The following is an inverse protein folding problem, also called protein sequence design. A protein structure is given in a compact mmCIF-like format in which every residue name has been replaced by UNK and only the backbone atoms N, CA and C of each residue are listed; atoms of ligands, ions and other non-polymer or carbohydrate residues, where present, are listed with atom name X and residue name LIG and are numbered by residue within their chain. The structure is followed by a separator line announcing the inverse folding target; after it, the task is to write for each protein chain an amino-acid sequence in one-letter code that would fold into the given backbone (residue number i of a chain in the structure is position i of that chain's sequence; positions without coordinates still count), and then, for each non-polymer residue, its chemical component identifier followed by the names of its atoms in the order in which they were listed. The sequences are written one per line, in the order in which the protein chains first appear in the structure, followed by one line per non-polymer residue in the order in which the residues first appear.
data_IF_593408942199
#
_entry.id   IF_593408942199
#
_cell.length_a   1.000
_cell.length_b   1.000
_cell.length_c   1.000
_cell.angle_alpha   90.00
_cell.angle_beta   90.00
_cell.angle_gamma   90.00
#
_symmetry.space_group_name_H-M   'P 1'
#
loop_
_entity.id
_entity.type
_entity.pdbx_description
1 polymer ?
2 non-polymer ?
3 non-polymer ?
4 water ?
#
# COMPACT_ATOMS: atom_id res chain seq x y z
N UNK A 4 -26.80 15.70 -16.66
CA UNK A 4 -25.87 16.70 -17.18
C UNK A 4 -24.43 16.26 -17.01
N UNK A 5 -24.01 16.08 -15.75
CA UNK A 5 -22.63 15.69 -15.45
C UNK A 5 -22.51 14.19 -15.24
N UNK A 6 -21.37 13.61 -15.65
CA UNK A 6 -21.15 12.18 -15.39
C UNK A 6 -20.95 11.94 -13.90
N UNK A 7 -21.09 10.69 -13.48
CA UNK A 7 -20.91 10.30 -12.09
C UNK A 7 -19.94 9.14 -12.00
N UNK A 8 -19.21 9.05 -10.90
CA UNK A 8 -18.21 8.00 -10.77
C UNK A 8 -18.12 7.46 -9.35
N UNK A 9 -17.74 6.20 -9.23
CA UNK A 9 -17.33 5.63 -7.96
C UNK A 9 -16.25 4.59 -8.19
N UNK A 10 -15.36 4.44 -7.22
CA UNK A 10 -14.41 3.34 -7.21
C UNK A 10 -14.52 2.61 -5.89
N UNK A 11 -14.48 1.29 -5.92
CA UNK A 11 -14.53 0.51 -4.70
C UNK A 11 -14.02 -0.89 -5.01
N UNK A 12 -14.05 -1.76 -4.01
CA UNK A 12 -13.73 -3.15 -4.24
C UNK A 12 -14.79 -3.74 -5.17
N UNK A 13 -14.42 -4.75 -5.93
CA UNK A 13 -15.32 -5.34 -6.92
C UNK A 13 -16.66 -5.74 -6.28
N UNK A 14 -17.75 -5.22 -6.85
CA UNK A 14 -19.09 -5.53 -6.38
C UNK A 14 -19.67 -4.49 -5.43
N UNK A 15 -18.85 -3.52 -5.02
CA UNK A 15 -19.29 -2.53 -4.04
C UNK A 15 -19.48 -1.13 -4.64
N UNK A 16 -18.90 -0.88 -5.81
CA UNK A 16 -18.95 0.45 -6.40
C UNK A 16 -20.37 0.84 -6.79
N UNK A 17 -20.70 2.11 -6.55
CA UNK A 17 -22.03 2.63 -6.83
C UNK A 17 -21.98 4.14 -6.98
N UNK A 18 -22.00 4.63 -8.24
CA UNK A 18 -21.85 6.07 -8.50
C UNK A 18 -23.02 6.88 -7.97
N UNK A 19 -24.21 6.27 -7.92
CA UNK A 19 -25.40 6.97 -7.43
C UNK A 19 -25.38 7.10 -5.91
N UNK A 20 -24.93 6.05 -5.24
CA UNK A 20 -24.98 5.98 -3.78
C UNK A 20 -23.73 5.32 -3.21
N UNK A 21 -22.61 6.06 -3.20
CA UNK A 21 -21.34 5.52 -2.71
C UNK A 21 -21.41 5.05 -1.25
N UNK A 22 -20.64 4.01 -0.95
CA UNK A 22 -20.53 3.41 0.38
C UNK A 22 -20.16 4.45 1.44
N UNK A 23 -20.71 4.29 2.64
CA UNK A 23 -20.52 5.28 3.70
C UNK A 23 -19.18 5.20 4.44
N UNK A 24 -18.65 3.99 4.54
CA UNK A 24 -17.45 3.82 5.32
C UNK A 24 -16.16 3.69 4.51
N UNK A 25 -16.07 4.37 3.39
CA UNK A 25 -14.93 4.15 2.48
C UNK A 25 -13.59 4.41 3.10
N UNK A 26 -13.51 5.41 3.95
CA UNK A 26 -12.25 5.86 4.45
C UNK A 26 -11.57 4.86 5.37
N UNK A 27 -12.39 4.02 5.98
CA UNK A 27 -11.95 3.02 6.92
C UNK A 27 -11.31 1.83 6.19
N UNK A 28 -10.03 1.65 6.43
CA UNK A 28 -9.29 0.60 5.74
C UNK A 28 -9.84 -0.80 6.03
N UNK A 29 -9.85 -1.63 4.99
CA UNK A 29 -10.26 -3.02 5.11
C UNK A 29 -9.02 -3.89 5.31
N UNK A 30 -9.07 -4.73 6.33
CA UNK A 30 -7.96 -5.60 6.68
C UNK A 30 -7.74 -6.70 5.64
N UNK A 31 -6.51 -6.78 5.14
CA UNK A 31 -6.08 -7.86 4.25
C UNK A 31 -4.77 -8.43 4.76
N UNK A 32 -4.39 -9.62 4.27
CA UNK A 32 -3.05 -10.13 4.56
C UNK A 32 -2.15 -9.94 3.34
N UNK A 33 -0.84 -9.87 3.59
CA UNK A 33 0.12 -9.75 2.50
C UNK A 33 -0.09 -10.89 1.50
N UNK A 34 -0.07 -10.55 0.22
CA UNK A 34 -0.26 -11.53 -0.83
C UNK A 34 -1.69 -11.58 -1.35
N UNK A 35 -2.61 -10.94 -0.62
CA UNK A 35 -3.99 -10.89 -1.09
C UNK A 35 -4.07 -10.17 -2.44
N UNK A 36 -4.88 -10.70 -3.33
CA UNK A 36 -5.16 -10.02 -4.59
C UNK A 36 -6.43 -9.19 -4.41
N UNK A 37 -6.28 -7.88 -4.46
CA UNK A 37 -7.37 -6.95 -4.24
C UNK A 37 -8.02 -6.59 -5.57
N UNK A 38 -9.31 -6.93 -5.72
CA UNK A 38 -10.05 -6.63 -6.94
C UNK A 38 -10.78 -5.29 -6.85
N UNK A 39 -10.56 -4.44 -7.84
CA UNK A 39 -11.15 -3.11 -7.87
C UNK A 39 -12.15 -2.97 -9.01
N UNK A 40 -13.07 -2.03 -8.86
CA UNK A 40 -13.92 -1.64 -9.97
C UNK A 40 -14.17 -0.15 -9.98
N UNK A 41 -14.13 0.44 -11.17
CA UNK A 41 -14.51 1.82 -11.39
C UNK A 41 -15.78 1.82 -12.21
N UNK A 42 -16.82 2.46 -11.70
CA UNK A 42 -18.07 2.55 -12.42
C UNK A 42 -18.35 4.02 -12.73
N UNK A 43 -18.55 4.32 -14.01
CA UNK A 43 -18.79 5.69 -14.45
C UNK A 43 -20.08 5.78 -15.26
N UNK A 44 -20.96 6.70 -14.85
CA UNK A 44 -22.19 6.96 -15.58
C UNK A 44 -21.99 8.13 -16.53
N UNK A 45 -22.24 7.91 -17.81
CA UNK A 45 -22.14 8.96 -18.80
C UNK A 45 -23.52 9.32 -19.31
N UNK A 46 -23.87 10.61 -19.25
CA UNK A 46 -25.22 11.09 -19.59
C UNK A 46 -25.59 10.80 -21.04
N UNK A 47 -26.89 10.67 -21.30
CA UNK A 47 -27.37 10.55 -22.68
C UNK A 47 -26.98 11.81 -23.43
N UNK A 48 -26.80 11.67 -24.74
CA UNK A 48 -26.54 12.83 -25.61
C UNK A 48 -25.20 13.50 -25.33
N UNK A 49 -24.24 12.72 -24.82
CA UNK A 49 -22.90 13.25 -24.59
C UNK A 49 -22.16 13.40 -25.92
N UNK A 50 -21.21 14.33 -25.95
CA UNK A 50 -20.38 14.53 -27.14
C UNK A 50 -18.95 14.77 -26.73
N UNK A 51 -18.39 13.85 -25.95
CA UNK A 51 -17.04 14.02 -25.43
C UNK A 51 -15.99 13.80 -26.50
N UNK A 52 -14.93 14.62 -26.46
CA UNK A 52 -13.76 14.44 -27.30
C UNK A 52 -12.75 13.56 -26.58
N UNK A 53 -12.88 13.51 -25.25
CA UNK A 53 -11.98 12.72 -24.41
C UNK A 53 -12.75 12.06 -23.27
N UNK A 54 -12.44 10.80 -23.01
CA UNK A 54 -12.90 10.09 -21.82
C UNK A 54 -11.76 9.21 -21.38
N UNK A 55 -10.99 9.70 -20.40
CA UNK A 55 -9.79 9.02 -19.92
C UNK A 55 -9.85 8.69 -18.42
N UNK A 56 -9.48 7.47 -18.07
CA UNK A 56 -9.35 7.09 -16.68
C UNK A 56 -7.88 6.81 -16.36
N UNK A 57 -7.42 7.26 -15.21
CA UNK A 57 -6.07 6.93 -14.78
C UNK A 57 -6.04 6.59 -13.31
N UNK A 58 -5.23 5.59 -12.96
CA UNK A 58 -5.11 5.13 -11.58
C UNK A 58 -3.64 4.98 -11.23
N UNK A 59 -3.27 5.41 -10.02
CA UNK A 59 -1.93 5.22 -9.50
C UNK A 59 -2.05 4.77 -8.06
N UNK A 60 -1.16 3.86 -7.66
CA UNK A 60 -1.26 3.23 -6.34
C UNK A 60 0.00 3.42 -5.50
N UNK A 61 -0.18 3.42 -4.18
CA UNK A 61 0.94 3.47 -3.28
C UNK A 61 1.75 2.15 -3.36
N UNK A 62 3.00 2.19 -2.92
CA UNK A 62 3.95 1.14 -3.29
C UNK A 62 3.65 -0.26 -2.76
N UNK A 63 2.85 -0.35 -1.69
CA UNK A 63 2.48 -1.64 -1.12
C UNK A 63 1.42 -2.39 -1.91
N UNK A 64 0.88 -1.75 -2.94
CA UNK A 64 -0.05 -2.39 -3.87
C UNK A 64 0.61 -2.50 -5.24
N UNK A 65 0.87 -3.74 -5.68
CA UNK A 65 1.43 -3.96 -7.00
C UNK A 65 0.34 -4.19 -8.04
N UNK A 66 0.11 -3.20 -8.89
CA UNK A 66 -0.85 -3.34 -9.98
C UNK A 66 -0.56 -4.61 -10.77
N UNK A 67 -1.60 -5.42 -10.98
CA UNK A 67 -1.45 -6.64 -11.76
C UNK A 67 -1.68 -6.39 -13.25
N UNK A 68 -0.58 -6.25 -13.99
CA UNK A 68 -0.68 -6.00 -15.43
C UNK A 68 -1.46 -7.12 -16.11
N UNK A 69 -2.30 -6.74 -17.06
CA UNK A 69 -3.08 -7.70 -17.83
C UNK A 69 -4.46 -7.99 -17.27
N UNK A 70 -4.78 -7.40 -16.12
CA UNK A 70 -6.06 -7.70 -15.47
C UNK A 70 -7.19 -6.72 -15.81
N UNK A 71 -6.89 -5.71 -16.62
CA UNK A 71 -7.89 -4.69 -16.92
C UNK A 71 -8.96 -5.18 -17.91
N UNK A 72 -10.22 -5.05 -17.51
CA UNK A 72 -11.37 -5.36 -18.35
C UNK A 72 -12.32 -4.18 -18.35
N UNK A 73 -12.82 -3.81 -19.53
CA UNK A 73 -13.72 -2.68 -19.66
C UNK A 73 -14.99 -3.03 -20.41
N UNK A 74 -16.13 -2.65 -19.83
CA UNK A 74 -17.44 -2.88 -20.44
C UNK A 74 -18.25 -1.59 -20.46
N UNK A 75 -19.16 -1.51 -21.43
CA UNK A 75 -20.12 -0.42 -21.48
C UNK A 75 -21.51 -1.06 -21.51
N UNK A 76 -22.34 -0.71 -20.53
CA UNK A 76 -23.64 -1.37 -20.37
C UNK A 76 -23.48 -2.89 -20.33
N UNK A 77 -22.43 -3.36 -19.66
CA UNK A 77 -22.17 -4.78 -19.45
C UNK A 77 -21.68 -5.51 -20.71
N UNK A 78 -21.33 -4.74 -21.73
CA UNK A 78 -20.84 -5.29 -22.98
C UNK A 78 -19.36 -4.97 -23.17
N UNK A 79 -18.56 -5.97 -23.49
CA UNK A 79 -17.12 -5.78 -23.61
C UNK A 79 -16.73 -4.85 -24.77
N UNK A 80 -15.78 -3.95 -24.51
CA UNK A 80 -15.22 -3.14 -25.57
C UNK A 80 -14.21 -3.95 -26.38
N UNK A 81 -13.94 -3.50 -27.60
CA UNK A 81 -12.92 -4.12 -28.44
C UNK A 81 -11.56 -3.45 -28.22
N UNK A 82 -10.49 -4.15 -28.60
CA UNK A 82 -9.14 -3.62 -28.42
C UNK A 82 -9.00 -2.23 -29.03
N UNK A 83 -9.66 -2.01 -30.17
CA UNK A 83 -9.55 -0.75 -30.88
C UNK A 83 -10.33 0.40 -30.26
N UNK A 84 -11.09 0.11 -29.21
CA UNK A 84 -11.94 1.11 -28.59
C UNK A 84 -11.21 1.94 -27.54
N UNK A 85 -10.04 1.47 -27.12
CA UNK A 85 -9.27 2.19 -26.11
C UNK A 85 -7.78 1.97 -26.22
N UNK A 86 -7.03 2.90 -25.68
CA UNK A 86 -5.58 2.77 -25.58
C UNK A 86 -5.24 2.57 -24.11
N UNK A 87 -4.63 1.43 -23.81
CA UNK A 87 -4.27 1.12 -22.43
C UNK A 87 -2.76 1.15 -22.23
N UNK A 88 -2.31 1.98 -21.30
CA UNK A 88 -0.90 2.02 -20.94
C UNK A 88 -0.73 1.56 -19.50
N UNK A 89 0.11 0.55 -19.31
CA UNK A 89 0.33 -0.01 -17.98
C UNK A 89 1.73 0.30 -17.47
N UNK A 90 1.80 0.73 -16.21
CA UNK A 90 3.07 0.96 -15.54
C UNK A 90 3.11 0.23 -14.20
N UNK A 91 4.25 0.22 -13.54
CA UNK A 91 4.39 -0.50 -12.29
C UNK A 91 3.36 -0.06 -11.26
N UNK A 92 3.01 1.23 -11.30
CA UNK A 92 2.16 1.81 -10.27
C UNK A 92 0.71 2.03 -10.69
N UNK A 93 0.32 1.52 -11.86
CA UNK A 93 -1.05 1.69 -12.29
C UNK A 93 -1.22 1.68 -13.80
N UNK A 94 -2.22 2.42 -14.28
CA UNK A 94 -2.53 2.44 -15.71
C UNK A 94 -3.26 3.69 -16.14
N UNK A 95 -3.26 3.93 -17.44
CA UNK A 95 -4.10 4.95 -18.06
C UNK A 95 -4.91 4.27 -19.15
N UNK A 96 -6.22 4.55 -19.19
CA UNK A 96 -7.10 3.96 -20.17
C UNK A 96 -7.86 5.09 -20.87
N UNK A 97 -7.62 5.23 -22.17
CA UNK A 97 -8.16 6.35 -22.93
C UNK A 97 -9.02 5.84 -24.07
N UNK A 98 -10.27 6.30 -24.15
CA UNK A 98 -11.12 5.87 -25.25
C UNK A 98 -10.62 6.46 -26.57
N UNK A 99 -10.61 5.62 -27.60
CA UNK A 99 -10.30 6.08 -28.95
C UNK A 99 -11.57 6.65 -29.55
N UNK A 100 -11.49 7.16 -30.77
CA UNK A 100 -12.69 7.65 -31.45
C UNK A 100 -13.74 6.54 -31.55
N UNK A 101 -13.28 5.32 -31.79
CA UNK A 101 -14.19 4.17 -31.89
C UNK A 101 -14.90 3.91 -30.58
N UNK A 102 -14.18 4.01 -29.47
CA UNK A 102 -14.75 3.83 -28.16
C UNK A 102 -15.68 4.95 -27.78
N UNK A 103 -15.29 6.18 -28.12
CA UNK A 103 -16.12 7.35 -27.84
C UNK A 103 -17.50 7.24 -28.49
N UNK A 104 -17.54 6.67 -29.70
CA UNK A 104 -18.80 6.55 -30.43
C UNK A 104 -19.80 5.67 -29.68
N UNK A 105 -19.30 4.81 -28.79
CA UNK A 105 -20.16 3.90 -28.05
C UNK A 105 -20.75 4.51 -26.77
N UNK A 106 -20.16 5.61 -26.31
CA UNK A 106 -20.71 6.31 -25.15
C UNK A 106 -21.34 7.65 -25.52
N UNK A 107 -20.99 8.16 -26.70
CA UNK A 107 -21.52 9.43 -27.18
C UNK A 107 -22.83 9.27 -27.94
N UNK A 108 -23.65 10.32 -27.95
CA UNK A 108 -24.84 10.38 -28.79
C UNK A 108 -25.82 9.24 -28.53
N UNK A 109 -25.88 8.80 -27.27
CA UNK A 109 -26.79 7.73 -26.89
C UNK A 109 -28.09 8.32 -26.34
N UNK A 110 -29.18 7.58 -26.48
CA UNK A 110 -30.48 8.07 -26.03
C UNK A 110 -30.73 7.80 -24.54
N UNK A 111 -29.80 7.10 -23.90
CA UNK A 111 -29.90 6.82 -22.48
C UNK A 111 -28.53 6.88 -21.81
N UNK A 112 -28.53 7.04 -20.50
CA UNK A 112 -27.32 7.04 -19.70
C UNK A 112 -26.53 5.76 -19.98
N UNK A 113 -25.21 5.89 -20.12
CA UNK A 113 -24.34 4.74 -20.33
C UNK A 113 -23.50 4.45 -19.09
N UNK A 114 -23.30 3.17 -18.81
CA UNK A 114 -22.54 2.75 -17.64
C UNK A 114 -21.24 2.07 -18.04
N UNK A 115 -20.12 2.72 -17.74
CA UNK A 115 -18.81 2.16 -18.02
C UNK A 115 -18.30 1.46 -16.77
N UNK A 116 -17.79 0.24 -16.92
CA UNK A 116 -17.24 -0.51 -15.80
C UNK A 116 -15.84 -0.98 -16.14
N UNK A 117 -14.88 -0.62 -15.30
CA UNK A 117 -13.49 -1.02 -15.47
C UNK A 117 -13.06 -1.82 -14.25
N UNK A 118 -12.66 -3.06 -14.45
CA UNK A 118 -12.20 -3.89 -13.35
C UNK A 118 -10.75 -4.32 -13.55
N UNK A 119 -10.07 -4.56 -12.43
CA UNK A 119 -8.66 -4.94 -12.44
C UNK A 119 -8.26 -5.31 -11.02
N UNK A 120 -7.02 -5.74 -10.84
CA UNK A 120 -6.58 -6.11 -9.50
C UNK A 120 -5.16 -5.64 -9.21
N UNK A 121 -4.82 -5.64 -7.92
CA UNK A 121 -3.47 -5.36 -7.47
C UNK A 121 -3.15 -6.36 -6.36
N UNK A 122 -1.86 -6.64 -6.17
CA UNK A 122 -1.44 -7.57 -5.13
C UNK A 122 -0.81 -6.80 -3.97
N UNK A 123 -1.32 -7.03 -2.77
CA UNK A 123 -0.72 -6.43 -1.58
C UNK A 123 0.63 -7.10 -1.35
N UNK A 124 1.69 -6.30 -1.28
CA UNK A 124 3.05 -6.86 -1.29
C UNK A 124 3.85 -6.60 0.00
N UNK A 125 5.05 -7.15 0.05
CA UNK A 125 5.85 -7.14 1.27
C UNK A 125 6.37 -5.76 1.68
N UNK A 126 6.16 -4.76 0.83
CA UNK A 126 6.55 -3.39 1.17
C UNK A 126 5.53 -2.74 2.10
N UNK A 127 4.36 -3.36 2.23
CA UNK A 127 3.32 -2.82 3.09
C UNK A 127 3.81 -2.78 4.53
N UNK A 128 3.45 -1.73 5.25
CA UNK A 128 3.80 -1.58 6.66
C UNK A 128 2.54 -1.74 7.50
N UNK A 129 2.63 -2.54 8.55
CA UNK A 129 1.45 -2.79 9.38
C UNK A 129 0.84 -1.50 9.90
N UNK A 130 -0.49 -1.44 9.86
CA UNK A 130 -1.28 -0.31 10.33
C UNK A 130 -1.17 0.96 9.48
N UNK A 131 -0.41 0.89 8.39
CA UNK A 131 -0.36 1.99 7.43
C UNK A 131 -1.10 1.56 6.18
N UNK A 132 -2.21 2.24 5.86
CA UNK A 132 -3.01 1.77 4.72
C UNK A 132 -2.28 1.94 3.38
N UNK A 133 -2.75 1.18 2.39
CA UNK A 133 -2.32 1.36 1.01
C UNK A 133 -3.56 1.74 0.22
N UNK A 134 -3.38 2.50 -0.86
CA UNK A 134 -4.52 3.04 -1.60
C UNK A 134 -4.22 3.21 -3.08
N UNK A 135 -5.28 3.14 -3.88
CA UNK A 135 -5.19 3.60 -5.26
C UNK A 135 -5.80 5.00 -5.34
N UNK A 136 -5.91 5.51 -6.56
CA UNK A 136 -6.31 6.91 -6.77
C UNK A 136 -6.69 7.11 -8.22
N UNK A 137 -8.00 7.08 -8.50
CA UNK A 137 -8.50 7.20 -9.86
C UNK A 137 -9.00 8.60 -10.16
N UNK A 138 -8.73 9.08 -11.37
CA UNK A 138 -9.31 10.34 -11.83
C UNK A 138 -9.91 10.09 -13.20
N UNK A 139 -11.08 10.69 -13.45
CA UNK A 139 -11.71 10.61 -14.77
C UNK A 139 -11.64 11.98 -15.41
N UNK A 140 -10.91 12.07 -16.51
CA UNK A 140 -10.69 13.32 -17.21
C UNK A 140 -11.44 13.29 -18.54
N UNK A 141 -12.32 14.27 -18.75
CA UNK A 141 -13.24 14.25 -19.88
C UNK A 141 -13.59 15.67 -20.32
N UNK A 142 -14.28 15.77 -21.45
CA UNK A 142 -14.80 17.05 -21.89
C UNK A 142 -15.10 17.04 -23.38
N UNK A 143 -15.72 18.12 -23.85
CA UNK A 143 -16.02 18.24 -25.28
C UNK A 143 -14.80 18.66 -26.09
N UNK A 144 -13.75 19.11 -25.40
CA UNK A 144 -12.46 19.36 -26.02
C UNK A 144 -11.49 18.25 -25.64
N UNK A 145 -10.43 18.06 -26.44
CA UNK A 145 -9.42 17.09 -26.01
C UNK A 145 -8.93 17.44 -24.60
N UNK A 146 -8.74 16.43 -23.75
CA UNK A 146 -8.30 16.70 -22.38
C UNK A 146 -6.98 16.00 -22.05
N UNK A 147 -6.09 16.72 -21.37
CA UNK A 147 -4.76 16.23 -21.09
C UNK A 147 -4.53 15.92 -19.61
N UNK A 148 -5.59 16.00 -18.81
CA UNK A 148 -5.50 15.73 -17.38
C UNK A 148 -5.36 14.25 -17.06
N UNK A 149 -4.83 13.97 -15.87
CA UNK A 149 -4.70 12.60 -15.38
C UNK A 149 -4.62 12.59 -13.85
N UNK A 150 -4.30 11.44 -13.27
CA UNK A 150 -4.36 11.28 -11.81
C UNK A 150 -3.01 11.56 -11.14
N UNK A 151 -3.04 12.02 -9.87
CA UNK A 151 -1.77 12.28 -9.18
C UNK A 151 -0.90 11.02 -9.03
N UNK A 152 0.42 11.22 -9.05
CA UNK A 152 1.36 10.15 -8.79
C UNK A 152 1.96 10.36 -7.40
N UNK A 153 1.78 9.38 -6.50
CA UNK A 153 2.29 9.57 -5.13
C UNK A 153 3.83 9.48 -5.08
N UNK A 154 4.43 10.16 -4.12
CA UNK A 154 5.88 10.18 -4.00
C UNK A 154 6.30 10.36 -2.56
N UNK A 155 7.44 9.80 -2.20
CA UNK A 155 8.01 10.03 -0.88
C UNK A 155 8.82 11.32 -0.89
N UNK A 156 9.00 11.92 0.30
CA UNK A 156 9.90 13.07 0.40
C UNK A 156 11.35 12.62 0.23
N UNK A 157 12.26 13.57 0.07
CA UNK A 157 13.68 13.27 0.17
C UNK A 157 14.02 12.84 1.59
N UNK A 158 15.23 12.31 1.78
CA UNK A 158 15.66 11.77 3.07
C UNK A 158 15.38 12.69 4.24
N UNK A 159 15.52 13.99 4.03
CA UNK A 159 15.38 14.96 5.12
C UNK A 159 13.97 15.49 5.33
N UNK A 160 13.00 14.95 4.60
CA UNK A 160 11.60 15.24 4.83
C UNK A 160 11.01 16.30 3.92
N UNK A 161 11.78 16.72 2.91
CA UNK A 161 11.35 17.75 1.98
C UNK A 161 10.66 17.17 0.75
N UNK A 162 9.55 17.78 0.34
CA UNK A 162 8.87 17.41 -0.89
C UNK A 162 8.49 18.68 -1.64
N UNK A 163 8.94 18.78 -2.90
CA UNK A 163 8.83 20.02 -3.65
C UNK A 163 7.88 19.89 -4.83
N UNK A 164 7.00 20.88 -4.98
CA UNK A 164 6.06 20.95 -6.09
C UNK A 164 6.54 21.97 -7.12
N UNK A 165 6.49 21.60 -8.40
CA UNK A 165 6.73 22.52 -9.49
C UNK A 165 5.57 22.48 -10.48
N UNK A 166 5.06 23.66 -10.84
CA UNK A 166 3.94 23.75 -11.77
C UNK A 166 4.30 24.55 -13.01
N UNK A 167 3.94 24.03 -14.17
CA UNK A 167 4.06 24.77 -15.42
C UNK A 167 2.70 24.83 -16.11
N UNK A 168 2.57 25.71 -17.10
CA UNK A 168 1.30 25.93 -17.78
C UNK A 168 1.49 25.87 -19.28
N UNK A 169 0.55 25.24 -19.97
CA UNK A 169 0.58 25.20 -21.44
C UNK A 169 -0.82 25.43 -22.01
N UNK A 170 -0.89 25.88 -23.26
CA UNK A 170 -2.18 26.01 -23.93
C UNK A 170 -2.64 24.66 -24.47
N UNK A 171 -3.76 24.64 -25.19
CA UNK A 171 -4.34 23.39 -25.65
C UNK A 171 -3.42 22.62 -26.61
N UNK A 172 -2.48 23.33 -27.23
CA UNK A 172 -1.55 22.72 -28.18
C UNK A 172 -0.26 22.25 -27.52
N UNK A 173 -0.10 22.57 -26.24
CA UNK A 173 1.09 22.17 -25.49
C UNK A 173 2.17 23.24 -25.42
N UNK A 174 1.87 24.44 -25.91
CA UNK A 174 2.82 25.55 -25.89
C UNK A 174 2.83 26.23 -24.53
N UNK A 175 4.03 26.47 -23.96
CA UNK A 175 4.07 27.12 -22.66
C UNK A 175 3.35 28.48 -22.65
N UNK A 176 2.65 28.76 -21.56
CA UNK A 176 1.97 30.03 -21.35
C UNK A 176 2.18 30.48 -19.91
N UNK A 177 1.97 31.78 -19.63
CA UNK A 177 2.03 32.30 -18.25
C UNK A 177 0.98 31.65 -17.38
N UNK A 178 1.17 31.69 -16.06
CA UNK A 178 0.18 31.16 -15.13
C UNK A 178 -1.16 31.83 -15.37
N UNK A 179 -2.22 31.04 -15.46
CA UNK A 179 -3.54 31.55 -15.78
C UNK A 179 -4.29 32.01 -14.55
N UNK A 180 -3.84 31.58 -13.38
CA UNK A 180 -4.51 31.91 -12.13
C UNK A 180 -3.65 31.46 -10.97
N UNK A 181 -4.00 31.90 -9.77
CA UNK A 181 -3.40 31.33 -8.57
C UNK A 181 -3.83 29.87 -8.49
N UNK A 182 -2.91 28.99 -8.10
CA UNK A 182 -3.18 27.57 -8.07
C UNK A 182 -3.01 27.03 -6.66
N UNK A 183 -4.08 26.46 -6.12
CA UNK A 183 -4.03 25.87 -4.79
C UNK A 183 -3.97 24.35 -4.85
N UNK A 184 -3.08 23.79 -4.04
CA UNK A 184 -2.92 22.34 -3.96
C UNK A 184 -3.09 21.87 -2.52
N UNK A 185 -3.73 20.73 -2.36
CA UNK A 185 -3.74 20.08 -1.06
C UNK A 185 -2.70 18.97 -1.04
N UNK A 186 -1.74 19.07 -0.13
CA UNK A 186 -0.77 18.00 0.06
C UNK A 186 -1.43 16.93 0.91
N UNK A 187 -1.58 15.74 0.35
CA UNK A 187 -2.35 14.69 0.99
C UNK A 187 -1.43 13.51 1.29
N UNK A 188 -1.61 12.93 2.47
CA UNK A 188 -1.00 11.64 2.80
C UNK A 188 -1.67 10.60 1.92
N UNK A 189 -0.91 10.03 0.98
CA UNK A 189 -1.49 9.14 -0.04
C UNK A 189 -1.89 7.77 0.51
N UNK A 190 -1.36 7.42 1.68
CA UNK A 190 -1.68 6.15 2.31
C UNK A 190 -3.09 6.20 2.89
N UNK A 191 -3.37 7.28 3.61
CA UNK A 191 -4.59 7.38 4.40
C UNK A 191 -5.65 8.31 3.80
N UNK A 192 -5.21 9.24 2.95
CA UNK A 192 -6.12 10.16 2.30
C UNK A 192 -6.44 11.40 3.10
N UNK A 193 -5.62 11.69 4.12
CA UNK A 193 -5.80 12.88 4.94
C UNK A 193 -4.94 14.04 4.43
N UNK A 194 -5.51 15.25 4.40
CA UNK A 194 -4.76 16.42 3.99
C UNK A 194 -3.81 16.84 5.11
N UNK A 195 -2.56 17.10 4.77
CA UNK A 195 -1.56 17.46 5.77
C UNK A 195 -1.20 18.95 5.68
N UNK A 196 -1.30 19.52 4.49
CA UNK A 196 -0.94 20.91 4.28
C UNK A 196 -1.57 21.45 3.01
N UNK A 197 -1.99 22.71 3.03
CA UNK A 197 -2.46 23.37 1.83
C UNK A 197 -1.46 24.42 1.38
N UNK A 198 -1.18 24.45 0.08
CA UNK A 198 -0.23 25.42 -0.47
C UNK A 198 -0.85 26.14 -1.67
N UNK A 199 -0.47 27.40 -1.85
CA UNK A 199 -0.94 28.17 -3.00
C UNK A 199 0.23 28.76 -3.76
N UNK A 200 0.26 28.52 -5.06
CA UNK A 200 1.24 29.16 -5.93
C UNK A 200 0.64 30.42 -6.53
N UNK A 201 1.27 31.56 -6.24
CA UNK A 201 0.90 32.81 -6.89
C UNK A 201 1.35 32.76 -8.35
N UNK A 202 0.92 33.72 -9.14
CA UNK A 202 1.19 33.70 -10.58
C UNK A 202 2.64 34.03 -10.92
N UNK A 203 3.44 34.38 -9.91
CA UNK A 203 4.84 34.74 -10.18
C UNK A 203 5.87 33.76 -9.60
N UNK A 204 5.41 32.79 -8.80
CA UNK A 204 6.30 31.79 -8.23
C UNK A 204 5.72 30.38 -8.35
N UNK A 205 6.32 29.55 -9.20
CA UNK A 205 5.72 28.27 -9.58
C UNK A 205 6.28 27.04 -8.87
N UNK A 206 7.00 27.26 -7.78
CA UNK A 206 7.58 26.15 -7.01
C UNK A 206 7.42 26.39 -5.52
N UNK A 207 7.34 25.32 -4.75
CA UNK A 207 7.31 25.42 -3.30
C UNK A 207 7.79 24.13 -2.66
N UNK A 208 8.54 24.26 -1.58
CA UNK A 208 9.01 23.10 -0.84
C UNK A 208 8.27 23.01 0.49
N UNK A 209 7.75 21.82 0.78
CA UNK A 209 7.16 21.53 2.09
C UNK A 209 8.13 20.67 2.87
N UNK A 210 8.47 21.10 4.08
CA UNK A 210 9.41 20.38 4.94
C UNK A 210 8.70 19.63 6.06
N UNK A 211 9.43 18.75 6.75
CA UNK A 211 8.92 18.10 7.94
C UNK A 211 8.06 16.87 7.72
N UNK A 212 8.10 16.34 6.50
CA UNK A 212 7.29 15.17 6.16
C UNK A 212 8.00 13.88 6.52
N UNK A 213 7.26 12.78 6.57
CA UNK A 213 7.84 11.48 6.90
C UNK A 213 8.44 10.83 5.66
N UNK A 214 9.73 10.50 5.75
CA UNK A 214 10.47 9.99 4.60
C UNK A 214 10.00 8.61 4.15
N UNK A 215 9.23 7.93 5.01
CA UNK A 215 8.73 6.59 4.68
C UNK A 215 7.25 6.58 4.29
N UNK A 216 6.70 7.77 4.05
CA UNK A 216 5.30 7.94 3.72
C UNK A 216 5.17 8.54 2.32
N UNK A 217 4.19 8.07 1.55
CA UNK A 217 3.93 8.66 0.25
C UNK A 217 2.88 9.76 0.33
N UNK A 218 3.12 10.85 -0.40
CA UNK A 218 2.21 11.98 -0.45
C UNK A 218 1.90 12.34 -1.90
N UNK A 219 0.94 13.24 -2.07
CA UNK A 219 0.58 13.75 -3.39
C UNK A 219 0.06 15.18 -3.26
N UNK A 220 0.37 16.01 -4.25
CA UNK A 220 -0.22 17.35 -4.31
C UNK A 220 -1.43 17.28 -5.22
N UNK A 221 -2.63 17.42 -4.65
CA UNK A 221 -3.85 17.36 -5.44
C UNK A 221 -4.30 18.76 -5.80
N UNK A 222 -4.32 19.07 -7.09
CA UNK A 222 -4.70 20.40 -7.54
C UNK A 222 -6.19 20.65 -7.35
N UNK A 223 -6.54 21.76 -6.71
CA UNK A 223 -7.93 22.18 -6.69
C UNK A 223 -8.29 22.70 -8.08
N UNK A 224 -9.42 22.25 -8.61
CA UNK A 224 -9.82 22.59 -9.97
C UNK A 224 -9.75 24.08 -10.25
N UNK A 225 -9.06 24.41 -11.34
CA UNK A 225 -8.97 25.77 -11.84
C UNK A 225 -9.81 25.82 -13.11
N UNK A 226 -10.72 26.78 -13.19
CA UNK A 226 -11.66 26.85 -14.30
C UNK A 226 -10.98 26.85 -15.66
N UNK A 227 -11.23 25.80 -16.44
CA UNK A 227 -10.73 25.72 -17.80
C UNK A 227 -9.32 25.16 -17.97
N UNK A 228 -8.73 24.70 -16.86
CA UNK A 228 -7.40 24.09 -16.90
C UNK A 228 -7.44 22.66 -16.36
N UNK A 229 -6.70 21.77 -17.01
CA UNK A 229 -6.63 20.38 -16.60
C UNK A 229 -5.23 20.02 -16.08
N UNK A 230 -5.19 19.22 -15.02
CA UNK A 230 -3.94 18.89 -14.34
C UNK A 230 -3.30 17.60 -14.82
N UNK A 231 -2.09 17.73 -15.37
CA UNK A 231 -1.31 16.64 -15.92
C UNK A 231 -0.14 16.39 -14.97
N UNK A 232 -0.25 15.36 -14.15
CA UNK A 232 0.77 15.04 -13.15
C UNK A 232 1.86 14.19 -13.81
N UNK A 233 3.09 14.69 -13.77
CA UNK A 233 4.19 14.02 -14.45
C UNK A 233 4.62 12.75 -13.72
N UNK A 234 5.12 11.78 -14.46
CA UNK A 234 5.71 10.58 -13.86
C UNK A 234 6.79 10.96 -12.84
N UNK A 235 6.88 10.19 -11.77
CA UNK A 235 7.88 10.44 -10.74
C UNK A 235 9.24 9.97 -11.22
N UNK A 236 10.27 10.81 -11.06
CA UNK A 236 11.62 10.44 -11.48
C UNK A 236 12.61 10.41 -10.31
N UNK A 237 12.23 11.05 -9.21
CA UNK A 237 13.08 11.10 -8.02
C UNK A 237 12.23 11.36 -6.79
N UNK A 238 12.66 10.85 -5.64
CA UNK A 238 12.01 11.19 -4.39
C UNK A 238 12.07 12.70 -4.17
N UNK A 239 11.09 13.24 -3.45
CA UNK A 239 11.14 14.63 -3.03
C UNK A 239 10.74 15.67 -4.07
N UNK A 240 10.35 15.22 -5.26
CA UNK A 240 9.93 16.15 -6.32
C UNK A 240 8.67 15.65 -7.03
N UNK A 241 7.70 16.55 -7.17
CA UNK A 241 6.48 16.29 -7.92
C UNK A 241 6.27 17.44 -8.90
N UNK A 242 6.03 17.10 -10.17
CA UNK A 242 5.81 18.12 -11.20
C UNK A 242 4.39 18.01 -11.77
N UNK A 243 3.76 19.17 -11.97
CA UNK A 243 2.43 19.22 -12.53
C UNK A 243 2.41 20.19 -13.70
N UNK A 244 1.72 19.80 -14.77
CA UNK A 244 1.53 20.67 -15.94
C UNK A 244 0.05 20.96 -16.11
N UNK A 245 -0.30 22.25 -16.15
CA UNK A 245 -1.68 22.67 -16.38
C UNK A 245 -1.97 23.01 -17.82
N UNK A 246 -2.87 22.26 -18.44
CA UNK A 246 -3.26 22.48 -19.82
C UNK A 246 -4.54 23.31 -19.92
N UNK A 247 -4.53 24.33 -20.78
CA UNK A 247 -5.73 25.14 -20.99
C UNK A 247 -6.71 24.43 -21.93
N UNK A 248 -7.30 23.34 -21.45
CA UNK A 248 -8.20 22.51 -22.27
C UNK A 248 -9.63 23.05 -22.33
N UNK A 249 -9.96 23.95 -21.39
CA UNK A 249 -11.30 24.53 -21.32
C UNK A 249 -12.41 23.48 -21.16
N UNK A 250 -12.10 22.45 -20.37
CA UNK A 250 -13.04 21.38 -20.06
C UNK A 250 -13.52 21.48 -18.61
N UNK A 251 -14.57 20.71 -18.26
CA UNK A 251 -15.08 20.66 -16.90
C UNK A 251 -14.06 20.07 -15.93
N UNK A 252 -14.27 20.29 -14.63
CA UNK A 252 -13.41 19.68 -13.63
C UNK A 252 -13.50 18.17 -13.73
N UNK A 253 -12.40 17.46 -13.42
CA UNK A 253 -12.40 16.01 -13.53
C UNK A 253 -13.25 15.37 -12.43
N UNK A 254 -13.57 14.09 -12.58
CA UNK A 254 -14.25 13.35 -11.53
C UNK A 254 -13.21 12.64 -10.67
N UNK A 255 -13.39 12.72 -9.36
CA UNK A 255 -12.39 12.25 -8.41
C UNK A 255 -13.12 11.57 -7.25
N UNK A 256 -13.35 10.25 -7.37
CA UNK A 256 -14.12 9.49 -6.39
C UNK A 256 -13.33 9.28 -5.11
N UNK A 257 -14.00 8.83 -4.05
CA UNK A 257 -13.32 8.47 -2.81
C UNK A 257 -12.91 7.00 -2.84
N UNK A 258 -11.60 6.75 -2.86
CA UNK A 258 -11.10 5.39 -2.96
C UNK A 258 -11.13 4.64 -1.64
N UNK A 259 -11.34 3.32 -1.70
CA UNK A 259 -11.23 2.49 -0.50
C UNK A 259 -9.76 2.34 -0.09
N UNK A 260 -9.52 1.70 1.04
CA UNK A 260 -8.17 1.54 1.56
C UNK A 260 -8.00 0.12 2.08
N UNK A 261 -6.77 -0.39 2.01
CA UNK A 261 -6.47 -1.70 2.58
C UNK A 261 -5.35 -1.60 3.60
N UNK A 262 -5.30 -2.53 4.54
CA UNK A 262 -4.32 -2.46 5.62
C UNK A 262 -4.02 -3.83 6.21
N UNK A 263 -2.77 -4.04 6.62
CA UNK A 263 -2.41 -5.29 7.25
C UNK A 263 -2.01 -5.05 8.71
N UNK A 264 -2.03 -6.13 9.51
CA UNK A 264 -1.82 -6.03 10.96
C UNK A 264 -0.61 -6.88 11.40
N UNK A 265 -0.19 -6.71 12.64
CA UNK A 265 0.95 -7.47 13.13
C UNK A 265 1.01 -7.56 14.65
N UNK A 266 2.07 -8.17 15.16
CA UNK A 266 2.23 -8.35 16.60
C UNK A 266 3.70 -8.41 16.98
N UNK A 267 4.04 -7.83 18.13
CA UNK A 267 5.39 -7.85 18.70
C UNK A 267 5.44 -8.71 19.94
N UNK A 268 6.59 -9.35 20.16
CA UNK A 268 6.82 -10.22 21.32
C UNK A 268 8.18 -9.95 21.97
N UNK A 269 8.29 -10.19 23.27
CA UNK A 269 9.59 -10.21 23.95
C UNK A 269 9.74 -11.48 24.78
N UNK A 270 10.81 -12.21 24.53
CA UNK A 270 11.16 -13.40 25.31
C UNK A 270 11.96 -13.03 26.55
N UNK A 271 11.44 -13.38 27.73
CA UNK A 271 12.15 -13.10 28.99
C UNK A 271 12.18 -14.33 29.90
N UNK A 272 12.91 -14.23 31.00
CA UNK A 272 12.81 -15.22 32.06
C UNK A 272 11.97 -14.69 33.21
N UNK A 273 11.98 -15.40 34.34
CA UNK A 273 11.14 -15.05 35.47
C UNK A 273 11.56 -13.73 36.14
N UNK A 274 12.75 -13.24 35.78
CA UNK A 274 13.25 -12.00 36.34
C UNK A 274 13.21 -10.87 35.31
N UNK A 275 12.50 -11.11 34.22
CA UNK A 275 12.32 -10.12 33.16
C UNK A 275 13.60 -9.87 32.36
N UNK A 276 14.60 -10.73 32.56
CA UNK A 276 15.80 -10.68 31.72
C UNK A 276 15.46 -11.17 30.31
N UNK A 277 15.96 -10.45 29.31
CA UNK A 277 15.64 -10.75 27.92
C UNK A 277 16.54 -11.83 27.33
N UNK A 278 15.94 -12.77 26.60
CA UNK A 278 16.63 -13.97 26.12
C UNK A 278 16.74 -14.06 24.61
N UNK A 279 17.94 -14.32 24.11
CA UNK A 279 18.20 -14.44 22.68
C UNK A 279 18.13 -15.89 22.20
N UNK A 280 17.67 -16.07 20.97
CA UNK A 280 17.76 -17.37 20.32
C UNK A 280 16.60 -18.33 20.53
N UNK A 281 15.52 -17.87 21.15
CA UNK A 281 14.32 -18.69 21.26
C UNK A 281 13.64 -18.69 19.89
N UNK A 282 13.12 -19.84 19.49
CA UNK A 282 12.49 -19.97 18.17
C UNK A 282 11.03 -20.40 18.28
N UNK A 283 10.18 -19.81 17.44
CA UNK A 283 8.74 -20.02 17.49
C UNK A 283 8.11 -20.17 16.11
N UNK A 284 6.99 -20.89 16.08
CA UNK A 284 6.11 -20.87 14.92
C UNK A 284 4.73 -20.39 15.35
N UNK A 285 3.86 -20.12 14.39
CA UNK A 285 2.52 -19.64 14.69
C UNK A 285 1.45 -20.62 14.26
N UNK A 286 0.54 -20.95 15.18
CA UNK A 286 -0.56 -21.87 14.88
C UNK A 286 -1.90 -21.14 14.93
N UNK A 287 -2.89 -21.71 14.25
CA UNK A 287 -4.22 -21.11 14.20
C UNK A 287 -5.20 -21.75 15.19
N UNK A 288 -4.67 -22.53 16.13
CA UNK A 288 -5.49 -23.19 17.14
C UNK A 288 -4.69 -23.43 18.41
N UNK A 289 -5.38 -23.65 19.53
CA UNK A 289 -4.68 -23.83 20.80
C UNK A 289 -4.04 -25.23 20.89
N UNK A 290 -4.52 -26.15 20.07
CA UNK A 290 -3.88 -27.45 19.90
C UNK A 290 -4.16 -27.95 18.48
N UNK A 291 -3.33 -28.86 18.00
CA UNK A 291 -3.47 -29.35 16.63
C UNK A 291 -3.52 -28.16 15.66
N UNK A 292 -4.44 -28.21 14.71
CA UNK A 292 -4.59 -27.12 13.76
C UNK A 292 -3.46 -27.03 12.75
N UNK A 293 -3.25 -25.83 12.21
CA UNK A 293 -2.22 -25.63 11.19
C UNK A 293 -1.24 -24.52 11.55
N UNK A 294 -0.16 -24.43 10.79
CA UNK A 294 0.92 -23.49 11.06
C UNK A 294 1.09 -22.50 9.93
N UNK A 295 1.49 -21.29 10.27
CA UNK A 295 1.63 -20.22 9.29
C UNK A 295 2.87 -20.43 8.42
N UNK A 296 2.67 -20.52 7.11
CA UNK A 296 3.77 -20.69 6.17
C UNK A 296 3.70 -19.66 5.06
N UNK A 297 4.84 -19.32 4.47
CA UNK A 297 4.82 -18.57 3.23
C UNK A 297 4.43 -19.53 2.10
N UNK A 298 3.69 -19.02 1.12
CA UNK A 298 3.25 -19.83 -0.01
C UNK A 298 4.41 -20.10 -0.96
N UNK A 299 4.81 -21.37 -1.07
CA UNK A 299 6.01 -21.76 -1.80
C UNK A 299 6.05 -21.30 -3.25
N UNK A 300 4.91 -21.34 -3.93
CA UNK A 300 4.88 -20.97 -5.35
C UNK A 300 4.85 -19.46 -5.56
N UNK A 301 4.87 -18.70 -4.47
CA UNK A 301 4.88 -17.24 -4.56
C UNK A 301 6.19 -16.64 -4.08
N UNK A 302 7.17 -17.50 -3.84
CA UNK A 302 8.48 -17.05 -3.39
C UNK A 302 9.57 -17.59 -4.29
N UNK A 303 10.53 -16.72 -4.63
CA UNK A 303 11.60 -17.08 -5.54
C UNK A 303 12.69 -17.91 -4.87
N UNK A 304 13.49 -18.60 -5.69
CA UNK A 304 14.61 -19.37 -5.18
C UNK A 304 15.55 -18.48 -4.38
N UNK A 305 15.80 -17.27 -4.90
CA UNK A 305 16.70 -16.32 -4.24
C UNK A 305 16.15 -15.84 -2.90
N UNK A 306 14.85 -15.64 -2.83
CA UNK A 306 14.21 -15.21 -1.58
C UNK A 306 14.28 -16.32 -0.53
N UNK A 307 13.99 -17.54 -0.95
CA UNK A 307 14.09 -18.69 -0.05
C UNK A 307 15.52 -18.88 0.45
N UNK A 308 16.49 -18.78 -0.47
CA UNK A 308 17.89 -18.95 -0.12
C UNK A 308 18.36 -17.92 0.91
N UNK A 309 17.91 -16.68 0.76
CA UNK A 309 18.34 -15.64 1.70
C UNK A 309 17.82 -15.90 3.11
N UNK A 310 16.61 -16.44 3.22
CA UNK A 310 16.08 -16.81 4.53
C UNK A 310 16.99 -17.85 5.19
N UNK A 311 17.39 -18.84 4.41
CA UNK A 311 18.24 -19.92 4.92
C UNK A 311 19.63 -19.42 5.35
N UNK A 312 20.28 -18.66 4.49
CA UNK A 312 21.64 -18.21 4.78
C UNK A 312 21.69 -17.22 5.93
N UNK A 313 20.70 -16.32 6.01
CA UNK A 313 20.68 -15.37 7.13
C UNK A 313 20.36 -16.10 8.44
N UNK A 314 19.53 -17.15 8.35
CA UNK A 314 19.23 -17.96 9.53
C UNK A 314 20.50 -18.66 10.03
N UNK A 315 21.28 -19.19 9.10
CA UNK A 315 22.54 -19.83 9.46
C UNK A 315 23.47 -18.87 10.18
N UNK A 316 23.59 -17.65 9.65
CA UNK A 316 24.44 -16.63 10.25
C UNK A 316 23.92 -16.20 11.63
N UNK A 317 22.59 -16.14 11.78
CA UNK A 317 21.97 -15.82 13.05
C UNK A 317 22.28 -16.91 14.08
N UNK A 318 22.17 -18.16 13.66
CA UNK A 318 22.54 -19.28 14.50
C UNK A 318 23.97 -19.16 15.01
N UNK A 319 24.87 -18.73 14.13
CA UNK A 319 26.27 -18.56 14.50
C UNK A 319 26.44 -17.43 15.51
N UNK A 320 25.69 -16.35 15.30
CA UNK A 320 25.79 -15.19 16.17
C UNK A 320 25.24 -15.51 17.55
N UNK A 321 24.14 -16.23 17.60
CA UNK A 321 23.53 -16.63 18.86
C UNK A 321 24.50 -17.54 19.63
N UNK A 322 25.16 -18.43 18.91
CA UNK A 322 26.13 -19.33 19.53
C UNK A 322 27.30 -18.56 20.14
N UNK A 323 27.81 -17.57 19.41
CA UNK A 323 28.95 -16.78 19.88
C UNK A 323 28.57 -15.89 21.06
N UNK A 324 27.34 -15.38 21.04
CA UNK A 324 26.84 -14.54 22.12
C UNK A 324 26.68 -15.35 23.39
N UNK A 325 26.02 -16.50 23.28
CA UNK A 325 25.81 -17.38 24.42
C UNK A 325 27.12 -17.81 25.07
N UNK A 326 28.22 -17.66 24.32
CA UNK A 326 29.53 -18.03 24.83
C UNK A 326 30.13 -16.92 25.68
N UNK A 327 29.60 -15.71 25.55
CA UNK A 327 30.11 -14.55 26.26
C UNK A 327 29.60 -14.50 27.69
N UNK A 328 30.43 -13.99 28.60
CA UNK A 328 30.01 -13.80 29.98
C UNK A 328 29.09 -12.59 30.08
N UNK A 329 28.33 -12.51 31.17
CA UNK A 329 27.45 -11.38 31.39
C UNK A 329 28.16 -10.07 31.15
N UNK A 330 29.39 -9.96 31.62
CA UNK A 330 30.19 -8.76 31.45
C UNK A 330 30.50 -8.48 30.00
N UNK A 337 25.57 -9.40 22.85
CA UNK A 337 26.28 -9.04 21.62
C UNK A 337 25.36 -8.29 20.68
N UNK A 338 25.81 -7.12 20.22
CA UNK A 338 25.08 -6.36 19.23
C UNK A 338 25.10 -7.14 17.92
N UNK A 339 25.99 -8.13 17.87
CA UNK A 339 26.11 -8.99 16.70
C UNK A 339 24.83 -9.80 16.53
N UNK A 340 24.24 -10.22 17.64
CA UNK A 340 22.99 -10.96 17.59
C UNK A 340 21.86 -10.11 17.03
N UNK A 341 21.74 -8.88 17.54
CA UNK A 341 20.67 -7.98 17.10
C UNK A 341 20.73 -7.72 15.60
N UNK A 342 21.93 -7.45 15.08
CA UNK A 342 22.11 -7.18 13.65
C UNK A 342 21.77 -8.41 12.81
N UNK A 343 22.29 -9.56 13.22
CA UNK A 343 22.04 -10.80 12.49
C UNK A 343 20.56 -11.16 12.51
N UNK A 344 19.91 -10.91 13.64
CA UNK A 344 18.49 -11.20 13.76
C UNK A 344 17.68 -10.25 12.87
N UNK A 345 18.10 -8.99 12.81
CA UNK A 345 17.42 -8.00 11.98
C UNK A 345 17.56 -8.35 10.49
N UNK A 346 18.74 -8.86 10.12
CA UNK A 346 18.96 -9.29 8.73
C UNK A 346 18.05 -10.46 8.38
N UNK A 347 17.95 -11.42 9.29
CA UNK A 347 17.07 -12.57 9.11
C UNK A 347 15.60 -12.13 9.04
N UNK A 348 15.19 -11.27 9.97
CA UNK A 348 13.84 -10.72 9.97
C UNK A 348 13.50 -10.04 8.64
N UNK A 349 14.43 -9.26 8.11
CA UNK A 349 14.22 -8.58 6.84
C UNK A 349 14.07 -9.59 5.69
N UNK A 350 14.88 -10.64 5.71
CA UNK A 350 14.80 -11.68 4.67
C UNK A 350 13.47 -12.42 4.74
N UNK A 351 13.00 -12.68 5.96
CA UNK A 351 11.71 -13.31 6.19
C UNK A 351 10.56 -12.46 5.66
N UNK A 352 10.60 -11.17 5.95
CA UNK A 352 9.57 -10.26 5.45
C UNK A 352 9.57 -10.23 3.92
N UNK A 353 10.77 -10.18 3.33
CA UNK A 353 10.90 -10.16 1.88
C UNK A 353 10.43 -11.45 1.23
N UNK A 354 10.60 -12.57 1.92
CA UNK A 354 10.16 -13.87 1.41
C UNK A 354 8.67 -14.15 1.66
N UNK A 355 8.10 -13.50 2.67
CA UNK A 355 6.69 -13.69 3.02
C UNK A 355 5.78 -12.92 2.06
N UNK A 356 5.78 -13.32 0.78
CA UNK A 356 4.96 -12.64 -0.22
C UNK A 356 3.47 -12.99 -0.10
N UNK A 357 3.19 -14.15 0.45
CA UNK A 357 1.83 -14.62 0.63
C UNK A 357 1.84 -15.68 1.73
N UNK A 358 0.73 -15.81 2.44
CA UNK A 358 0.63 -16.78 3.53
C UNK A 358 -0.37 -17.89 3.25
N UNK A 359 -0.09 -19.07 3.80
CA UNK A 359 -1.07 -20.13 3.85
C UNK A 359 -0.89 -20.98 5.10
N UNK A 360 -1.92 -21.73 5.44
CA UNK A 360 -1.88 -22.60 6.62
C UNK A 360 -1.55 -24.03 6.22
N UNK A 361 -0.55 -24.61 6.88
CA UNK A 361 -0.11 -25.97 6.58
C UNK A 361 -0.16 -26.89 7.81
N UNK A 362 -0.51 -28.15 7.59
CA UNK A 362 -0.65 -29.10 8.68
C UNK A 362 0.68 -29.53 9.30
N UNK A 363 1.75 -29.52 8.50
CA UNK A 363 3.05 -30.03 8.92
C UNK A 363 3.95 -28.91 9.46
N UNK A 364 4.19 -28.91 10.76
CA UNK A 364 5.01 -27.85 11.35
C UNK A 364 6.46 -27.90 10.88
N UNK A 365 6.86 -29.04 10.32
CA UNK A 365 8.22 -29.21 9.81
C UNK A 365 8.37 -28.79 8.35
N UNK A 366 7.26 -28.36 7.73
CA UNK A 366 7.29 -27.85 6.37
C UNK A 366 8.34 -26.75 6.24
N UNK A 367 9.17 -26.84 5.21
CA UNK A 367 10.29 -25.90 5.06
C UNK A 367 9.86 -24.44 4.91
N UNK A 368 8.59 -24.22 4.62
CA UNK A 368 8.08 -22.87 4.39
C UNK A 368 7.41 -22.24 5.60
N UNK A 369 7.33 -22.98 6.70
CA UNK A 369 6.73 -22.48 7.91
C UNK A 369 7.56 -21.30 8.43
N UNK A 370 6.86 -20.23 8.78
CA UNK A 370 7.53 -19.03 9.28
C UNK A 370 8.10 -19.28 10.68
N UNK A 371 9.39 -19.02 10.83
CA UNK A 371 10.08 -19.23 12.10
C UNK A 371 10.63 -17.92 12.67
N UNK A 372 10.14 -17.56 13.84
CA UNK A 372 10.56 -16.33 14.50
C UNK A 372 11.67 -16.64 15.51
N UNK A 373 12.61 -15.72 15.67
CA UNK A 373 13.76 -15.93 16.55
C UNK A 373 14.02 -14.67 17.37
N UNK A 374 14.15 -14.81 18.68
CA UNK A 374 14.34 -13.65 19.55
C UNK A 374 15.77 -13.11 19.46
N UNK A 375 15.90 -11.78 19.40
CA UNK A 375 17.23 -11.16 19.41
C UNK A 375 17.75 -11.00 20.84
N UNK A 376 18.85 -10.28 21.01
CA UNK A 376 19.49 -10.15 22.32
C UNK A 376 18.65 -9.32 23.29
N UNK A 377 17.65 -8.62 22.76
CA UNK A 377 16.70 -7.89 23.60
C UNK A 377 15.40 -8.69 23.70
N UNK A 378 15.46 -9.96 23.32
CA UNK A 378 14.33 -10.87 23.42
C UNK A 378 13.26 -10.65 22.36
N UNK A 379 13.52 -9.74 21.43
CA UNK A 379 12.48 -9.29 20.50
C UNK A 379 12.25 -10.21 19.31
N UNK A 380 10.98 -10.38 18.96
CA UNK A 380 10.61 -10.95 17.67
C UNK A 380 9.22 -10.45 17.28
N UNK A 381 8.89 -10.53 16.00
CA UNK A 381 7.62 -9.97 15.54
C UNK A 381 7.12 -10.62 14.26
N UNK A 382 5.84 -10.41 13.98
CA UNK A 382 5.21 -10.91 12.75
C UNK A 382 4.36 -9.79 12.13
N UNK A 383 4.47 -9.65 10.81
CA UNK A 383 3.74 -8.59 10.09
C UNK A 383 3.01 -9.15 8.88
N UNK A 384 1.93 -8.48 8.47
CA UNK A 384 1.20 -8.81 7.26
C UNK A 384 -0.02 -9.70 7.44
N UNK A 385 -0.60 -9.66 8.64
CA UNK A 385 -1.66 -10.60 9.01
C UNK A 385 -3.07 -10.03 9.01
N UNK A 386 -4.04 -10.95 8.89
CA UNK A 386 -5.42 -10.68 9.23
C UNK A 386 -5.62 -10.67 10.74
N UNK A 387 -6.59 -9.89 11.20
CA UNK A 387 -6.98 -9.90 12.60
C UNK A 387 -7.42 -11.29 13.01
N UNK A 388 -7.16 -11.64 14.27
CA UNK A 388 -7.63 -12.91 14.79
C UNK A 388 -6.90 -13.36 16.03
N UNK A 389 -7.27 -14.55 16.51
CA UNK A 389 -6.62 -15.15 17.67
C UNK A 389 -5.68 -16.25 17.20
N UNK A 390 -4.39 -16.07 17.47
CA UNK A 390 -3.38 -17.02 17.05
C UNK A 390 -2.62 -17.55 18.27
N UNK A 391 -1.76 -18.52 18.03
CA UNK A 391 -1.04 -19.17 19.13
C UNK A 391 0.43 -19.41 18.79
N UNK A 392 1.33 -18.89 19.62
CA UNK A 392 2.75 -19.17 19.47
C UNK A 392 3.05 -20.57 19.95
N UNK A 393 3.91 -21.29 19.22
CA UNK A 393 4.46 -22.54 19.70
C UNK A 393 5.98 -22.48 19.69
N UNK A 394 6.61 -22.65 20.84
CA UNK A 394 8.06 -22.64 20.89
C UNK A 394 8.61 -23.93 20.30
N UNK A 395 9.56 -23.79 19.38
CA UNK A 395 10.18 -24.95 18.74
C UNK A 395 11.63 -25.14 19.18
N UNK A 396 12.24 -24.08 19.69
CA UNK A 396 13.59 -24.17 20.25
C UNK A 396 13.72 -23.24 21.45
N UNK A 397 14.13 -23.80 22.58
CA UNK A 397 14.27 -23.01 23.79
C UNK A 397 15.57 -22.21 23.79
N UNK A 398 15.57 -21.07 24.49
CA UNK A 398 16.81 -20.30 24.65
C UNK A 398 17.78 -21.12 25.50
N UNK A 399 19.08 -20.95 25.28
CA UNK A 399 20.08 -21.73 26.01
C UNK A 399 19.87 -21.68 27.52
N UNK A 400 19.76 -22.85 28.14
CA UNK A 400 19.67 -22.95 29.59
C UNK A 400 18.25 -23.03 30.13
N UNK A 401 17.27 -22.94 29.26
CA UNK A 401 15.88 -22.97 29.68
C UNK A 401 15.15 -24.20 29.17
N UNK A 402 14.05 -24.55 29.83
CA UNK A 402 13.24 -25.68 29.43
C UNK A 402 12.29 -25.27 28.30
N UNK A 403 12.03 -26.21 27.38
CA UNK A 403 11.10 -25.97 26.30
C UNK A 403 9.69 -25.76 26.86
N UNK A 404 9.02 -24.69 26.45
CA UNK A 404 7.66 -24.44 26.87
C UNK A 404 6.75 -25.55 26.36
N UNK A 405 5.78 -25.95 27.18
CA UNK A 405 4.90 -27.06 26.82
C UNK A 405 3.56 -26.60 26.25
N UNK A 406 3.17 -25.36 26.56
CA UNK A 406 1.88 -24.86 26.12
C UNK A 406 2.06 -23.80 25.04
N UNK A 407 1.07 -23.69 24.16
CA UNK A 407 1.06 -22.61 23.19
C UNK A 407 0.65 -21.32 23.90
N UNK A 408 1.05 -20.18 23.34
CA UNK A 408 0.66 -18.91 23.95
C UNK A 408 -0.24 -18.10 23.03
N UNK A 409 -1.43 -17.82 23.52
CA UNK A 409 -2.44 -17.09 22.79
C UNK A 409 -2.02 -15.63 22.59
N UNK A 410 -2.27 -15.12 21.38
CA UNK A 410 -2.17 -13.68 21.15
C UNK A 410 -3.25 -13.21 20.19
N UNK A 411 -3.63 -11.94 20.32
CA UNK A 411 -4.67 -11.36 19.49
C UNK A 411 -4.08 -10.32 18.54
N UNK A 412 -4.34 -10.50 17.25
CA UNK A 412 -3.97 -9.49 16.26
C UNK A 412 -5.19 -8.62 15.98
N UNK A 413 -4.99 -7.31 16.05
CA UNK A 413 -6.06 -6.33 15.89
C UNK A 413 -5.55 -5.12 15.13
N UNK A 414 -6.43 -4.16 14.89
CA UNK A 414 -6.08 -2.96 14.14
C UNK A 414 -4.97 -2.15 14.81
N UNK A 415 -4.76 -2.36 16.09
CA UNK A 415 -3.72 -1.61 16.81
C UNK A 415 -2.77 -2.49 17.62
N UNK A 416 -2.79 -3.79 17.41
CA UNK A 416 -1.99 -4.71 18.23
C UNK A 416 -0.48 -4.53 18.07
N UNK A 417 -0.05 -4.02 16.93
CA UNK A 417 1.38 -3.81 16.69
C UNK A 417 1.90 -2.56 17.39
N UNK A 418 1.04 -1.56 17.55
CA UNK A 418 1.48 -0.24 17.99
C UNK A 418 1.04 0.17 19.40
N UNK A 419 -0.10 -0.35 19.83
CA UNK A 419 -0.72 0.12 21.07
C UNK A 419 0.09 -0.24 22.31
N UNK A 420 0.07 0.65 23.29
CA UNK A 420 0.54 0.28 24.62
C UNK A 420 -0.60 -0.49 25.30
N UNK A 421 -0.47 -0.75 26.59
CA UNK A 421 -1.49 -1.52 27.29
C UNK A 421 -1.35 -3.02 27.09
N UNK A 422 -0.14 -3.46 26.76
CA UNK A 422 0.12 -4.89 26.57
C UNK A 422 1.08 -5.41 27.64
N UNK A 423 1.85 -6.44 27.32
CA UNK A 423 2.63 -7.14 28.34
C UNK A 423 3.95 -6.53 28.77
N UNK A 424 4.65 -5.90 27.84
CA UNK A 424 6.02 -5.44 28.09
C UNK A 424 6.46 -4.50 26.97
N UNK A 425 7.46 -3.66 27.26
CA UNK A 425 8.07 -2.82 26.24
C UNK A 425 8.83 -3.66 25.22
N UNK A 426 8.50 -3.51 23.93
CA UNK A 426 9.27 -4.18 22.88
C UNK A 426 10.74 -3.83 23.05
N UNK A 427 11.02 -2.54 23.15
CA UNK A 427 12.38 -2.07 23.39
C UNK A 427 12.42 -1.40 24.76
N UNK A 428 13.27 -1.93 25.63
CA UNK A 428 13.35 -1.45 27.02
C UNK A 428 13.55 0.06 27.09
N UNK A 429 12.71 0.73 27.88
CA UNK A 429 12.83 2.16 28.09
C UNK A 429 11.98 3.00 27.16
N UNK A 430 11.26 2.35 26.26
CA UNK A 430 10.45 3.05 25.27
C UNK A 430 9.28 3.80 25.91
N UNK A 431 8.83 3.31 27.07
CA UNK A 431 7.67 3.88 27.73
C UNK A 431 6.37 3.36 27.17
N UNK A 432 6.46 2.50 26.17
CA UNK A 432 5.28 1.89 25.55
C UNK A 432 5.28 0.38 25.78
N UNK A 433 4.25 -0.14 26.43
CA UNK A 433 4.13 -1.57 26.63
C UNK A 433 3.42 -2.18 25.42
N UNK A 434 4.17 -2.32 24.33
CA UNK A 434 3.58 -2.65 23.03
C UNK A 434 3.92 -4.06 22.54
N UNK A 435 4.32 -4.93 23.46
CA UNK A 435 4.67 -6.30 23.09
C UNK A 435 4.05 -7.34 24.03
N UNK A 436 3.83 -8.54 23.50
CA UNK A 436 3.40 -9.69 24.29
C UNK A 436 4.60 -10.28 25.01
N UNK A 437 4.43 -10.55 26.30
CA UNK A 437 5.50 -11.08 27.13
C UNK A 437 5.47 -12.60 27.13
N UNK A 438 6.57 -13.22 26.72
CA UNK A 438 6.67 -14.67 26.72
C UNK A 438 7.71 -15.12 27.73
N UNK A 439 7.25 -15.80 28.79
CA UNK A 439 8.10 -16.11 29.93
C UNK A 439 8.66 -17.54 29.89
N UNK A 440 9.98 -17.66 29.99
CA UNK A 440 10.65 -18.95 29.96
C UNK A 440 10.83 -19.51 31.36
X LIG B 1 3.61 34.86 -23.06
X LIG B 1 4.52 33.87 -22.99
X LIG B 1 4.11 32.84 -23.77
X LIG B 1 2.93 33.19 -24.33
X LIG B 1 2.61 34.47 -23.88
X LIG B 1 3.66 35.71 -22.59
X LIG B 1 4.58 31.99 -23.90
X LIG C 1 -9.03 10.09 -7.05
#
# INVERSE_FOLDING_TARGET
NTEAKPKIDKDFKGKANPDTPRVDKDTPVNHQVGDVVEYEIVTKIPALANYATANWSDRMTEGLAFNKGTVKVTVDDVALEAGDYALTEVATGFDLKLTDAGLAKVNDQNAEKTVKITYSATLNDKAIVEVPESNDVTFNYGNNPDHGNTPKPNKPNENGDLTLTKTWVDATGAPIPAGAEATFDLVNAQAGKVVQTVTLTTDKNTVTVNGLDKNTEYKFVERSIKGYSADYQEITTAGEIAVKNWKDENPKPLDPTEPKVVTYGKKFVKVNDKDNRLAGAEFVIANADNAGQYLARKADKVSQEEKQLVVTTKDALDRAVAAYNALTAQQQTQQEKEKVDKAQAAYNAAVIAANNAFEWVADKDNENVVKLVSDAQGRFEITGLLAGTYYLEETKQPAGYALLTSRQKFEVTATSYSATGQGIEYTAGSGKDDATKVVNKKIT
IMD N1 C2 N3 C4 C5 HN1 HN3
NA NA
#
